data_IF_663000976681
#
_entry.id   IF_663000976681
#
_cell.length_a   1.000
_cell.length_b   1.000
_cell.length_c   1.000
_cell.angle_alpha   90.00
_cell.angle_beta   90.00
_cell.angle_gamma   90.00
#
_symmetry.space_group_name_H-M   'P 1'
#
loop_
_entity.id
_entity.type
_entity.pdbx_description
1 polymer ?
#
# COMPACT_ATOMS: atom_id res chain seq x y z
N UNK A 1 11.18 49.91 54.06
CA UNK A 1 11.85 48.43 54.13
C UNK A 1 10.94 48.15 52.67
N UNK A 2 12.09 47.60 51.45
CA UNK A 2 11.75 47.04 49.74
C UNK A 2 11.76 45.36 49.99
N UNK A 3 10.77 44.83 50.03
CA UNK A 3 11.31 43.90 49.83
C UNK A 3 11.58 43.50 48.36
N UNK A 4 12.31 42.52 48.16
CA UNK A 4 12.77 42.50 46.23
C UNK A 4 12.33 41.32 46.28
N UNK A 5 11.38 40.73 44.97
CA UNK A 5 10.71 39.39 44.78
C UNK A 5 11.63 38.56 43.94
N UNK A 6 12.77 38.12 44.24
CA UNK A 6 13.29 37.35 42.66
C UNK A 6 12.65 36.71 42.32
N UNK A 7 12.42 36.28 40.89
CA UNK A 7 11.64 35.50 39.95
C UNK A 7 12.82 34.59 39.25
N UNK A 8 12.21 33.55 39.44
CA UNK A 8 13.59 32.58 39.19
C UNK A 8 12.70 31.75 37.91
N UNK A 9 13.22 32.12 36.42
CA UNK A 9 12.21 31.62 35.36
C UNK A 9 13.51 30.04 34.97
N UNK A 10 12.33 29.69 35.67
CA UNK A 10 12.73 27.55 34.87
C UNK A 10 13.15 27.59 33.12
N UNK A 11 13.86 28.33 32.78
CA UNK A 11 13.89 27.78 31.23
C UNK A 11 13.90 25.83 31.37
N UNK A 12 13.13 25.93 30.48
CA UNK A 12 13.03 24.54 29.96
C UNK A 12 13.35 24.33 29.25
N UNK A 13 14.59 24.42 28.67
CA UNK A 13 15.08 23.96 27.05
C UNK A 13 14.29 22.57 26.70
N UNK A 14 13.16 23.40 25.77
CA UNK A 14 12.47 22.28 24.83
C UNK A 14 13.61 21.58 23.72
N UNK A 15 14.40 20.73 24.21
CA UNK A 15 15.42 19.54 23.65
C UNK A 15 14.27 19.61 22.37
N UNK A 16 14.50 20.17 21.20
CA UNK A 16 13.87 19.86 19.65
C UNK A 16 14.96 18.54 19.68
N UNK A 17 13.94 17.65 20.00
CA UNK A 17 14.11 15.84 19.20
C UNK A 17 14.28 16.06 17.90
N UNK A 18 15.53 16.04 17.16
CA UNK A 18 15.80 15.74 15.48
C UNK A 18 15.69 13.99 15.51
N UNK A 19 14.23 14.02 15.31
CA UNK A 19 14.29 12.42 15.33
C UNK A 19 14.88 12.20 13.93
N UNK A 20 15.77 11.15 14.07
CA UNK A 20 16.49 10.54 12.97
C UNK A 20 15.64 9.83 12.47
N UNK A 21 15.29 10.57 11.28
CA UNK A 21 13.71 9.83 10.63
C UNK A 21 14.25 8.68 9.77
N UNK A 22 13.98 7.55 10.60
CA UNK A 22 14.65 5.74 10.26
C UNK A 22 13.49 5.45 9.43
N UNK A 23 14.04 5.35 7.74
CA UNK A 23 13.23 4.95 7.04
C UNK A 23 13.31 3.61 6.88
N UNK A 24 12.53 2.59 6.67
CA UNK A 24 12.72 0.98 6.34
C UNK A 24 12.31 0.84 5.61
N UNK A 25 12.90 -0.14 4.46
CA UNK A 25 12.43 -0.73 3.16
C UNK A 25 11.97 -2.23 3.61
N UNK A 26 10.62 -2.26 3.51
CA UNK A 26 10.38 -3.96 3.44
C UNK A 26 10.03 -4.83 2.22
N UNK A 27 10.54 -5.23 1.53
CA UNK A 27 10.27 -6.20 0.80
C UNK A 27 9.52 -7.32 0.89
N UNK A 28 8.42 -7.45 0.25
CA UNK A 28 7.13 -8.72 0.13
C UNK A 28 7.54 -9.53 -1.17
N UNK A 29 7.06 -10.85 -1.19
CA UNK A 29 7.10 -11.82 -2.25
C UNK A 29 5.15 -11.84 -2.19
N UNK A 30 4.74 -11.91 -3.66
CA UNK A 30 3.54 -12.45 -3.79
C UNK A 30 3.30 -13.82 -4.09
N UNK A 31 2.76 -14.22 -4.08
CA UNK A 31 2.46 -16.45 -3.86
C UNK A 31 1.97 -16.45 -5.53
N UNK A 32 1.20 -15.55 -5.81
CA UNK A 32 0.80 -15.75 -7.46
C UNK A 32 1.71 -15.38 -8.56
N UNK A 33 2.72 -14.16 -7.90
CA UNK A 33 3.79 -14.47 -8.43
C UNK A 33 5.16 -15.27 -8.69
N UNK A 34 5.14 -16.15 -8.03
CA UNK A 34 5.78 -17.20 -7.98
C UNK A 34 6.26 -18.16 -8.75
N UNK A 35 4.68 -18.38 -9.54
CA UNK A 35 4.39 -19.11 -10.77
C UNK A 35 4.54 -18.07 -11.64
N UNK A 36 4.83 -17.26 -12.32
CA UNK A 36 5.04 -16.77 -13.14
C UNK A 36 6.69 -16.58 -13.26
N UNK A 37 6.88 -16.46 -14.76
CA UNK A 37 8.19 -15.94 -15.93
C UNK A 37 8.66 -14.86 -15.06
N UNK A 38 10.40 -15.16 -14.43
CA UNK A 38 10.96 -13.97 -14.03
C UNK A 38 10.95 -12.20 -13.83
N UNK A 39 10.92 -12.64 -15.35
CA UNK A 39 11.06 -10.97 -16.22
C UNK A 39 9.04 -10.28 -15.67
N UNK A 40 8.36 -11.57 -14.96
CA UNK A 40 7.04 -10.95 -15.11
C UNK A 40 6.46 -10.77 -13.63
N UNK A 41 7.71 -11.07 -12.50
CA UNK A 41 7.12 -11.14 -11.84
C UNK A 41 7.61 -9.66 -10.77
N UNK A 42 6.80 -9.34 -9.62
CA UNK A 42 7.03 -8.25 -8.99
C UNK A 42 6.88 -8.50 -7.40
N UNK A 43 7.78 -7.53 -6.88
CA UNK A 43 7.71 -7.60 -5.32
C UNK A 43 6.93 -6.36 -4.48
N UNK A 44 6.26 -7.02 -3.49
CA UNK A 44 5.27 -5.57 -2.87
C UNK A 44 6.68 -5.20 -2.02
N UNK A 45 6.69 -3.79 -1.89
CA UNK A 45 7.50 -2.78 -1.24
C UNK A 45 6.68 -1.72 -0.23
N UNK A 46 6.98 -2.18 0.83
CA UNK A 46 6.47 -0.79 2.14
C UNK A 46 7.81 -0.15 2.70
N UNK A 47 7.65 1.14 2.20
CA UNK A 47 8.75 2.27 2.59
C UNK A 47 7.48 2.37 3.88
N UNK A 48 8.33 2.64 5.22
CA UNK A 48 7.59 2.96 6.21
C UNK A 48 8.85 3.64 7.14
N UNK A 49 8.30 4.90 7.78
CA UNK A 49 8.71 5.47 8.40
C UNK A 49 7.60 5.65 10.15
N UNK A 50 8.10 6.68 10.90
CA UNK A 50 6.97 6.11 12.41
C UNK A 50 6.13 7.13 11.94
N UNK A 51 5.98 8.19 11.21
CA UNK A 51 4.85 9.28 10.82
C UNK A 51 4.06 8.50 9.14
N UNK A 52 4.65 7.79 8.41
CA UNK A 52 4.36 7.72 7.14
C UNK A 52 4.87 6.59 6.76
N UNK A 53 3.87 5.41 5.62
CA UNK A 53 4.08 4.86 5.22
C UNK A 53 3.37 5.01 3.65
N UNK A 54 4.50 4.18 2.47
CA UNK A 54 3.81 3.80 0.97
C UNK A 54 4.12 2.65 0.67
N UNK A 55 3.05 2.14 -0.04
CA UNK A 55 3.25 0.53 -0.41
C UNK A 55 3.03 0.96 -2.33
N UNK A 56 3.94 -0.04 -3.24
CA UNK A 56 3.81 0.44 -4.82
C UNK A 56 4.74 -1.11 -5.03
N UNK A 57 4.72 -1.23 -6.28
CA UNK A 57 5.05 -2.97 -6.87
C UNK A 57 6.89 -2.39 -7.56
N UNK A 58 7.64 -3.19 -7.40
CA UNK A 58 8.75 -3.22 -8.20
C UNK A 58 8.79 -4.50 -9.30
N UNK A 59 9.21 -4.27 -10.56
CA UNK A 59 9.92 -5.59 -11.32
C UNK A 59 10.78 -6.73 -10.43
N UNK A 60 10.90 -7.73 -10.34
CA UNK A 60 11.84 -8.21 -8.87
C UNK A 60 13.29 -7.88 -9.78
N UNK A 61 13.72 -7.96 -10.69
CA UNK A 61 15.12 -7.38 -11.08
C UNK A 61 15.33 -6.18 -11.13
N UNK A 62 14.30 -5.10 -10.40
CA UNK A 62 14.90 -4.07 -9.69
C UNK A 62 15.04 -4.09 -7.88
N UNK A 63 14.56 -4.98 -7.67
CA UNK A 63 13.90 -5.07 -5.78
C UNK A 63 15.05 -4.42 -5.01
N UNK A 64 16.35 -4.75 -5.17
CA UNK A 64 17.73 -3.62 -4.63
C UNK A 64 17.95 -2.20 -5.96
N UNK A 65 17.21 -1.95 -6.35
CA UNK A 65 16.92 0.11 -6.98
C UNK A 65 16.74 0.26 -6.01
N UNK A 66 17.35 1.09 -5.22
CA UNK A 66 16.66 2.49 -4.15
C UNK A 66 15.50 3.44 -5.30
N UNK A 67 14.92 4.30 -4.73
CA UNK A 67 14.20 5.14 -5.83
C UNK A 67 14.56 6.71 -5.16
N UNK A 68 14.69 7.35 -6.07
CA UNK A 68 14.97 9.01 -5.75
C UNK A 68 13.88 10.05 -6.57
N UNK A 69 13.34 11.32 -6.16
CA UNK A 69 12.50 11.48 -6.44
C UNK A 69 13.48 12.55 -7.75
N UNK A 70 12.31 13.16 -8.54
CA UNK A 70 13.00 13.62 -10.01
C UNK A 70 11.77 14.41 -10.51
N UNK A 71 12.20 16.24 -10.85
CA UNK A 71 11.40 16.96 -10.84
C UNK A 71 11.10 16.98 -13.19
N UNK A 72 9.49 16.73 -13.26
CA UNK A 72 9.14 16.98 -14.93
C UNK A 72 9.69 17.95 -14.98
N UNK A 73 10.00 18.02 -16.43
CA UNK A 73 9.93 19.14 -17.25
C UNK A 73 8.42 19.57 -16.81
N UNK A 74 7.51 19.58 -16.43
CA UNK A 74 5.74 20.15 -16.45
C UNK A 74 5.94 20.63 -15.00
N UNK A 75 6.93 20.59 -13.96
CA UNK A 75 6.35 20.44 -12.61
C UNK A 75 6.04 19.81 -11.59
N UNK A 76 5.55 18.67 -12.22
CA UNK A 76 5.10 17.50 -12.03
C UNK A 76 6.02 16.64 -10.92
N UNK A 77 5.81 16.23 -9.64
CA UNK A 77 7.27 15.53 -9.13
C UNK A 77 7.00 14.05 -8.99
N UNK A 78 7.95 13.56 -9.89
CA UNK A 78 7.95 11.87 -10.30
C UNK A 78 8.75 11.33 -9.27
N UNK A 79 8.54 9.68 -9.18
CA UNK A 79 9.67 8.91 -8.73
C UNK A 79 9.97 8.20 -9.68
N UNK A 80 11.03 7.55 -9.71
CA UNK A 80 12.11 7.06 -10.80
C UNK A 80 13.21 6.43 -10.13
N UNK A 81 13.32 4.81 -10.20
CA UNK A 81 14.33 3.99 -10.24
C UNK A 81 15.46 4.63 -10.42
N UNK A 82 16.68 4.46 -9.72
CA UNK A 82 18.04 4.99 -9.87
C UNK A 82 18.58 4.44 -11.29
N UNK A 83 18.11 3.10 -11.31
CA UNK A 83 18.60 2.61 -12.46
C UNK A 83 17.68 2.71 -13.66
N UNK A 84 16.57 3.05 -13.56
CA UNK A 84 16.40 3.99 -15.41
C UNK A 84 15.40 4.75 -15.28
N UNK A 85 14.73 5.35 -16.19
CA UNK A 85 13.57 6.17 -16.32
C UNK A 85 12.19 6.05 -16.03
N UNK A 86 11.78 4.63 -15.59
CA UNK A 86 10.79 4.07 -15.33
C UNK A 86 10.03 4.60 -14.18
N UNK A 87 8.74 5.26 -14.33
CA UNK A 87 8.13 5.91 -13.20
C UNK A 87 7.78 4.58 -12.23
N UNK A 88 7.87 4.58 -10.64
CA UNK A 88 7.44 4.29 -9.84
C UNK A 88 5.96 4.67 -9.51
N UNK A 89 4.77 3.63 -9.68
CA UNK A 89 3.86 3.87 -9.24
C UNK A 89 3.32 3.80 -7.70
N UNK A 90 3.28 4.45 -7.19
CA UNK A 90 2.67 4.35 -5.75
C UNK A 90 1.29 4.03 -5.59
N UNK A 91 0.80 2.83 -5.09
CA UNK A 91 -0.75 2.84 -4.99
C UNK A 91 -1.60 2.68 -3.94
N UNK A 92 -0.63 3.14 -2.55
CA UNK A 92 -0.93 3.15 -1.15
C UNK A 92 0.07 4.35 -0.29
N UNK A 93 -1.24 5.24 0.50
CA UNK A 93 -0.03 6.02 0.98
C UNK A 93 -0.68 5.83 2.59
N UNK A 94 -0.11 5.64 3.81
CA UNK A 94 -0.80 5.32 4.85
C UNK A 94 0.18 6.72 6.01
N UNK A 95 -1.24 7.68 5.98
CA UNK A 95 -0.49 9.11 6.79
C UNK A 95 -0.66 8.86 8.58
N UNK A 96 0.39 7.11 8.80
CA UNK A 96 0.34 7.43 10.51
C UNK A 96 -0.47 8.13 11.44
N UNK A 97 0.43 9.16 11.65
CA UNK A 97 0.15 10.44 12.26
C UNK A 97 -1.31 11.26 12.11
N UNK A 98 -2.17 11.06 11.01
CA UNK A 98 -3.25 11.94 10.64
C UNK A 98 -4.20 10.44 10.47
N UNK A 99 -4.17 9.08 10.89
CA UNK A 99 -5.12 8.26 10.63
C UNK A 99 -5.67 8.02 9.26
N UNK A 100 -5.37 8.81 8.22
CA UNK A 100 -5.60 8.25 7.11
C UNK A 100 -5.06 7.29 5.83
N UNK A 101 -5.77 7.00 5.44
CA UNK A 101 -5.59 6.27 3.97
C UNK A 101 -5.62 6.90 2.31
N UNK A 102 -4.53 6.77 1.54
CA UNK A 102 -4.76 7.29 -0.19
C UNK A 102 -4.49 6.25 -0.43
N UNK A 103 -5.22 5.92 -1.34
CA UNK A 103 -4.93 4.20 -2.28
C UNK A 103 -5.34 4.97 -3.64
N UNK A 104 -5.02 4.44 -4.49
CA UNK A 104 -4.81 4.36 -6.30
C UNK A 104 -5.69 3.24 -6.36
N UNK A 105 -6.15 3.05 -7.43
CA UNK A 105 -6.73 1.77 -8.27
C UNK A 105 -5.70 1.20 -8.93
N UNK A 106 -5.23 0.33 -8.68
CA UNK A 106 -3.96 -0.67 -9.60
C UNK A 106 -4.90 -1.79 -10.50
N UNK A 107 -6.24 -1.57 -10.38
CA UNK A 107 -7.03 -2.09 -11.65
C UNK A 107 -7.53 -1.27 -12.65
N UNK A 108 -6.78 -0.96 -13.38
CA UNK A 108 -6.54 0.44 -14.23
C UNK A 108 -7.35 -0.23 -15.91
N UNK A 109 -7.85 -1.13 -15.47
CA UNK A 109 -8.75 -1.83 -16.44
C UNK A 109 -10.48 -1.36 -16.33
N UNK A 110 -10.53 -1.40 -14.85
CA UNK A 110 -12.12 -0.81 -13.90
C UNK A 110 -11.71 0.55 -14.27
N UNK A 111 -10.84 0.90 -13.59
CA UNK A 111 -10.69 2.65 -13.59
C UNK A 111 -9.66 3.05 -14.33
N UNK A 112 -9.79 4.09 -15.35
CA UNK A 112 -8.88 4.64 -16.67
C UNK A 112 -8.55 5.91 -15.62
N UNK A 113 -7.22 6.43 -15.68
CA UNK A 113 -6.43 7.00 -14.63
C UNK A 113 -6.40 7.19 -13.39
N UNK A 114 -5.89 5.87 -12.63
CA UNK A 114 -5.80 6.15 -11.18
C UNK A 114 -5.78 7.03 -10.51
N UNK A 115 -6.68 7.63 -9.92
CA UNK A 115 -6.88 8.84 -9.52
C UNK A 115 -7.25 8.41 -7.67
N UNK A 116 -6.38 9.22 -6.99
CA UNK A 116 -6.66 8.89 -5.53
C UNK A 116 -7.73 8.88 -4.36
N UNK A 117 -8.05 7.82 -3.86
CA UNK A 117 -9.17 7.98 -2.98
C UNK A 117 -8.95 7.71 -1.66
N UNK A 118 -9.74 8.38 -0.37
CA UNK A 118 -9.35 8.03 0.98
C UNK A 118 -10.03 6.87 1.17
N UNK A 119 -9.18 6.33 2.35
CA UNK A 119 -10.07 5.30 3.35
C UNK A 119 -10.02 5.65 4.54
N UNK A 120 -10.54 4.51 5.97
CA UNK A 120 -10.02 4.96 7.02
C UNK A 120 -8.62 4.19 6.89
N UNK A 121 -7.59 4.52 7.91
CA UNK A 121 -6.53 3.74 8.40
C UNK A 121 -6.86 2.77 9.58
N UNK A 122 -6.54 1.48 9.17
CA UNK A 122 -6.40 0.47 10.08
C UNK A 122 -8.16 0.11 10.94
N UNK A 123 -8.88 0.24 9.48
CA UNK A 123 -10.83 -0.37 9.91
C UNK A 123 -10.70 -1.88 10.38
N UNK A 124 -9.51 -2.34 10.80
CA UNK A 124 -9.28 -3.69 11.30
C UNK A 124 -9.39 -4.37 12.32
N UNK A 125 -10.84 -5.49 12.88
CA UNK A 125 -10.55 -5.85 14.20
C UNK A 125 -10.19 -7.44 14.20
N UNK A 126 -8.35 -6.74 14.48
CA UNK A 126 -8.09 -8.12 14.38
C UNK A 126 -8.29 -9.29 16.08
N UNK A 127 -8.22 -10.37 15.36
CA UNK A 127 -8.12 -11.86 16.69
C UNK A 127 -7.04 -12.26 16.83
N UNK A 128 -6.14 -11.80 17.64
CA UNK A 128 -4.57 -12.36 18.02
C UNK A 128 -4.81 -13.69 18.96
N UNK A 129 -4.09 -14.59 18.16
CA UNK A 129 -4.24 -16.04 18.44
C UNK A 129 -3.01 -16.42 19.28
N UNK A 130 -2.55 -17.33 19.96
CA UNK A 130 -1.58 -17.67 20.58
C UNK A 130 -0.85 -18.39 20.22
N UNK A 131 -1.19 -18.83 18.96
CA UNK A 131 -0.07 -19.98 17.15
C UNK A 131 0.73 -19.22 17.00
N UNK A 132 2.44 -19.54 17.10
CA UNK A 132 3.66 -19.23 16.92
C UNK A 132 4.08 -19.80 15.52
N UNK A 133 5.04 -18.89 14.61
CA UNK A 133 5.91 -19.67 13.59
C UNK A 133 6.72 -18.96 13.47
N UNK A 134 8.25 -18.95 12.94
CA UNK A 134 8.91 -18.12 12.25
C UNK A 134 8.62 -17.68 10.79
N UNK A 135 9.36 -16.59 10.55
CA UNK A 135 9.12 -15.86 9.10
C UNK A 135 10.26 -15.12 9.12
N UNK A 136 11.31 -15.26 8.32
CA UNK A 136 12.40 -14.53 7.95
C UNK A 136 13.41 -14.34 8.89
N UNK A 137 13.08 -15.47 10.14
CA UNK A 137 13.89 -15.22 11.19
C UNK A 137 13.49 -14.64 12.68
N UNK A 138 12.10 -14.00 11.99
CA UNK A 138 11.31 -13.31 13.09
C UNK A 138 10.35 -14.56 13.79
N UNK A 139 9.99 -14.88 15.36
CA UNK A 139 8.62 -15.27 15.68
C UNK A 139 7.87 -14.41 15.47
N UNK A 140 6.61 -14.83 15.02
CA UNK A 140 5.34 -14.14 14.20
C UNK A 140 4.37 -14.65 15.70
N UNK A 141 3.44 -13.98 15.34
CA UNK A 141 2.12 -14.50 16.26
C UNK A 141 1.09 -14.24 15.02
N UNK A 142 -0.16 -15.11 15.03
CA UNK A 142 -1.06 -15.06 14.00
C UNK A 142 -2.56 -14.26 14.72
N UNK A 143 -2.79 -13.97 13.74
CA UNK A 143 -4.21 -13.07 13.58
C UNK A 143 -5.42 -13.09 12.45
N UNK A 144 -6.11 -12.85 13.01
CA UNK A 144 -7.46 -13.34 12.07
C UNK A 144 -8.04 -12.14 11.70
N UNK A 145 -9.05 -11.93 10.92
CA UNK A 145 -9.91 -10.97 10.53
C UNK A 145 -11.22 -11.41 9.58
N UNK A 146 -12.25 -10.16 9.71
CA UNK A 146 -13.19 -10.85 8.25
C UNK A 146 -13.21 -9.26 8.10
N UNK A 147 -12.94 -9.10 6.87
CA UNK A 147 -12.90 -7.44 6.22
C UNK A 147 -13.46 -7.35 4.35
N UNK A 148 -14.18 -6.82 4.76
CA UNK A 148 -14.82 -6.83 3.18
C UNK A 148 -15.27 -8.01 2.19
N UNK A 149 -15.67 -9.16 2.91
CA UNK A 149 -16.46 -9.90 2.42
C UNK A 149 -15.34 -11.35 2.98
N UNK A 150 -14.30 -10.82 2.93
CA UNK A 150 -12.75 -11.90 3.15
C UNK A 150 -12.24 -12.10 4.55
N UNK A 151 -11.66 -13.40 4.74
CA UNK A 151 -11.08 -13.86 5.91
C UNK A 151 -9.80 -13.95 5.24
N UNK A 152 -9.28 -12.73 6.46
CA UNK A 152 -7.81 -12.96 6.26
C UNK A 152 -7.00 -13.70 7.66
N UNK A 153 -5.69 -14.38 6.85
CA UNK A 153 -5.21 -14.41 8.45
C UNK A 153 -3.59 -14.12 7.78
N UNK A 154 -3.43 -13.35 8.93
CA UNK A 154 -2.01 -12.35 8.73
C UNK A 154 -1.39 -13.12 10.44
N UNK A 155 0.71 -13.13 10.07
CA UNK A 155 1.60 -13.37 10.70
C UNK A 155 2.23 -12.25 11.02
N UNK A 156 2.15 -11.41 11.97
CA UNK A 156 2.98 -10.60 12.70
C UNK A 156 4.39 -11.14 13.71
N UNK A 157 5.31 -9.77 13.70
CA UNK A 157 6.22 -9.90 14.65
C UNK A 157 6.14 -8.58 15.12
N UNK A 158 6.30 -8.80 17.07
CA UNK A 158 6.23 -7.61 17.88
C UNK A 158 7.80 -6.99 18.00
N UNK A 159 8.29 -8.18 17.61
CA UNK A 159 9.97 -7.58 17.81
C UNK A 159 10.59 -6.39 16.65
N UNK A 160 9.74 -6.64 15.43
CA UNK A 160 9.75 -5.58 14.72
C UNK A 160 8.76 -4.06 15.12
N UNK A 161 9.50 -3.18 16.09
CA UNK A 161 7.98 -2.09 16.28
C UNK A 161 7.50 -1.40 15.19
N UNK A 162 6.84 -1.72 14.10
CA UNK A 162 6.40 -0.63 12.97
C UNK A 162 5.06 -1.73 12.51
N UNK A 163 4.29 -1.40 13.36
CA UNK A 163 2.50 -1.35 13.23
C UNK A 163 2.20 -1.15 11.93
N UNK A 164 2.82 -2.23 10.92
CA UNK A 164 2.24 -1.90 9.24
C UNK A 164 2.63 -3.44 9.28
N UNK A 165 2.12 -2.99 7.34
CA UNK A 165 1.88 -4.03 6.53
C UNK A 165 1.76 -3.76 5.29
N UNK A 166 1.87 -4.85 4.51
CA UNK A 166 1.68 -4.44 2.99
C UNK A 166 0.21 -3.99 2.13
N UNK A 167 0.70 -3.79 1.22
CA UNK A 167 -1.03 -2.56 0.68
C UNK A 167 -1.90 -2.26 2.13
N UNK A 168 -3.11 -2.12 2.43
CA UNK A 168 -3.69 -1.29 3.09
C UNK A 168 -4.09 -2.13 4.65
N UNK A 169 -2.85 -3.15 4.61
CA UNK A 169 -2.83 -3.79 6.10
C UNK A 169 -1.90 -3.04 7.11
N UNK A 170 -1.89 -3.52 7.95
CA UNK A 170 -1.59 -2.89 9.49
C UNK A 170 -2.65 -3.00 10.86
N UNK A 171 -2.25 -2.41 11.55
CA UNK A 171 -2.59 -1.82 13.29
C UNK A 171 -2.75 -3.40 13.51
N UNK A 172 -2.08 -4.07 13.34
CA UNK A 172 -1.28 -5.12 14.50
C UNK A 172 -0.11 -4.71 15.44
N UNK A 173 0.04 -4.91 16.31
CA UNK A 173 1.40 -4.59 17.49
C UNK A 173 2.59 -4.98 16.77
N UNK A 174 2.61 -5.13 15.82
CA UNK A 174 4.04 -5.25 14.89
C UNK A 174 3.92 -5.39 13.68
N UNK A 175 4.99 -5.78 12.65
CA UNK A 175 5.18 -6.03 11.51
C UNK A 175 4.58 -6.91 11.03
N UNK A 176 3.20 -6.71 10.34
CA UNK A 176 3.05 -7.98 9.19
C UNK A 176 3.85 -8.55 8.43
N UNK A 177 4.07 -9.62 8.97
CA UNK A 177 5.34 -10.71 7.81
C UNK A 177 4.62 -11.15 6.70
N UNK A 178 3.19 -11.68 7.15
CA UNK A 178 2.55 -12.39 6.45
C UNK A 178 1.17 -12.22 6.22
N UNK A 179 0.77 -12.11 5.20
CA UNK A 179 -0.87 -12.17 4.99
C UNK A 179 -1.46 -12.60 3.81
N UNK A 180 -2.84 -13.05 4.26
CA UNK A 180 -3.61 -14.04 3.28
C UNK A 180 -4.97 -14.40 3.51
N UNK A 181 -5.70 -14.77 2.13
CA UNK A 181 -7.10 -14.69 2.56
C UNK A 181 -7.18 -16.00 2.21
N UNK A 182 -8.24 -16.61 2.33
CA UNK A 182 -9.01 -18.18 2.11
C UNK A 182 -8.36 -18.42 0.78
N UNK A 183 -8.45 -17.83 -0.34
CA UNK A 183 -8.27 -18.47 -1.64
C UNK A 183 -6.85 -17.99 -1.71
N UNK A 184 -5.62 -17.62 -1.03
CA UNK A 184 -4.65 -17.20 -1.63
C UNK A 184 -4.71 -16.20 -2.62
N UNK A 185 -5.80 -15.26 -3.36
CA UNK A 185 -5.90 -14.59 -3.96
C UNK A 185 -5.37 -13.12 -3.48
N UNK A 186 -5.15 -13.18 -2.28
CA UNK A 186 -4.01 -12.08 -1.80
C UNK A 186 -3.07 -12.86 -0.61
N UNK A 187 -1.99 -12.51 -1.21
CA UNK A 187 -0.74 -13.34 -0.38
C UNK A 187 0.41 -12.48 -0.40
N UNK A 188 0.91 -11.84 0.44
CA UNK A 188 2.54 -11.06 1.02
C UNK A 188 3.18 -12.40 1.92
N UNK A 189 4.32 -12.36 1.93
CA UNK A 189 5.01 -12.99 2.69
C UNK A 189 6.40 -12.15 2.54
N UNK A 190 6.94 -12.16 4.02
CA UNK A 190 8.22 -11.41 4.21
C UNK A 190 9.48 -12.07 3.35
N UNK A 191 10.45 -11.27 2.39
CA UNK A 191 11.50 -11.37 1.98
C UNK A 191 12.58 -10.55 2.92
N UNK A 192 12.62 -9.44 2.75
CA UNK A 192 13.75 -8.96 3.46
C UNK A 192 12.93 -7.41 4.04
N UNK A 193 13.94 -6.97 4.98
CA UNK A 193 13.77 -5.84 5.88
C UNK A 193 15.25 -5.08 6.02
N UNK A 194 15.09 -4.00 5.64
CA UNK A 194 16.37 -3.10 5.05
C UNK A 194 16.30 -1.58 5.93
N UNK A 195 17.31 -0.92 6.58
CA UNK A 195 17.40 0.64 6.66
C UNK A 195 17.49 1.35 5.52
N UNK A 196 16.95 2.19 5.10
CA UNK A 196 16.98 2.67 3.10
C UNK A 196 17.37 4.23 3.78
N UNK A 197 17.83 4.77 2.32
CA UNK A 197 17.83 6.16 2.40
C UNK A 197 17.25 6.83 0.87
N UNK A 198 16.04 5.85 0.53
CA UNK A 198 15.11 6.18 -0.28
C UNK A 198 14.55 7.35 -0.02
N UNK A 199 13.66 8.12 -0.97
CA UNK A 199 12.87 9.56 -0.78
C UNK A 199 11.53 8.53 -0.11
N UNK A 200 11.01 9.13 0.56
CA UNK A 200 9.08 9.04 0.79
C UNK A 200 8.41 9.98 -0.21
N UNK A 201 7.55 9.00 -1.02
CA UNK A 201 6.92 9.76 -2.39
C UNK A 201 5.70 10.78 -0.82
N UNK A 202 5.20 11.67 -1.95
CA UNK A 202 4.64 12.32 -0.84
C UNK A 202 2.85 12.37 -1.28
N UNK A 203 2.18 12.25 -0.13
CA UNK A 203 0.80 11.97 -0.67
C UNK A 203 0.17 12.85 -1.47
N UNK A 204 -0.74 12.26 -2.79
CA UNK A 204 -1.14 12.82 -3.81
C UNK A 204 -1.84 14.20 -2.88
N UNK A 205 -2.44 15.86 -3.21
CA UNK A 205 -3.35 16.60 -2.65
C UNK A 205 -4.38 16.93 -2.93
N UNK A 206 -4.65 16.37 -4.64
CA UNK A 206 -5.65 16.08 -5.62
C UNK A 206 -6.52 15.24 -4.77
N UNK A 207 -7.39 14.51 -3.94
CA UNK A 207 -8.33 13.55 -4.27
C UNK A 207 -9.44 13.62 -4.51
N UNK A 208 -9.97 12.80 -5.49
CA UNK A 208 -10.99 12.44 -5.62
C UNK A 208 -12.56 12.25 -5.38
N UNK A 209 -12.21 11.75 -4.40
CA UNK A 209 -13.14 11.28 -3.47
C UNK A 209 -12.74 9.77 -2.49
N UNK A 210 -13.87 9.60 -1.57
CA UNK A 210 -13.69 8.59 -0.63
C UNK A 210 -13.64 7.35 -1.07
N UNK A 211 -13.69 6.56 -0.25
CA UNK A 211 -13.93 5.27 -0.71
C UNK A 211 -15.77 4.55 -1.33
N UNK A 212 -16.29 4.96 -0.51
CA UNK A 212 -18.00 4.89 -0.64
C UNK A 212 -17.96 5.46 -2.36
N UNK A 213 -17.69 6.73 -2.69
CA UNK A 213 -17.24 6.83 -3.84
C UNK A 213 -16.34 6.35 -5.14
N UNK A 214 -15.61 5.58 -4.90
CA UNK A 214 -14.80 4.62 -5.11
C UNK A 214 -15.23 3.13 -5.68
N UNK A 215 -15.98 2.92 -4.25
CA UNK A 215 -17.11 1.39 -4.53
C UNK A 215 -18.07 1.59 -5.31
N UNK A 216 -18.98 2.74 -4.93
CA UNK A 216 -19.46 2.88 -6.34
C UNK A 216 -19.19 2.96 -7.81
N UNK A 217 -17.94 3.75 -8.10
CA UNK A 217 -17.27 3.97 -9.48
C UNK A 217 -16.96 2.95 -9.87
N UNK A 218 -16.38 1.94 -9.12
CA UNK A 218 -16.24 0.64 -9.49
C UNK A 218 -16.78 -0.74 -9.91
N UNK A 219 -18.01 -0.57 -8.76
CA UNK A 219 -19.11 -1.59 -9.51
C UNK A 219 -20.02 -1.19 -10.86
N UNK A 220 -20.11 0.31 -10.88
CA UNK A 220 -20.62 1.07 -12.11
C UNK A 220 -19.72 0.42 -13.46
N UNK A 221 -18.45 0.80 -13.52
CA UNK A 221 -17.17 0.52 -14.15
C UNK A 221 -17.27 -1.14 -14.29
N UNK A 222 -17.18 -1.73 -13.40
CA UNK A 222 -17.02 -3.46 -13.53
C UNK A 222 -18.27 -3.69 -14.28
N UNK A 223 -19.50 -3.66 -13.93
CA UNK A 223 -20.75 -3.63 -14.65
C UNK A 223 -20.87 -3.97 -16.27
N UNK A 224 -20.04 -2.65 -16.63
CA UNK A 224 -19.55 -2.63 -17.78
C UNK A 224 -18.72 -3.28 -18.69
N UNK A 225 -17.68 -3.31 -17.91
CA UNK A 225 -16.47 -4.66 -18.65
C UNK A 225 -17.35 -5.97 -18.82
N UNK A 226 -17.45 -6.12 -17.54
CA UNK A 226 -18.66 -7.60 -17.72
C UNK A 226 -19.59 -7.88 -18.79
N UNK A 227 -20.27 -7.16 -18.95
CA UNK A 227 -21.41 -7.02 -19.96
C UNK A 227 -20.57 -6.81 -21.30
N UNK A 228 -19.98 -6.54 -21.44
CA UNK A 228 -19.00 -6.46 -22.22
C UNK A 228 -18.36 -7.46 -22.94
N UNK A 229 -17.59 -8.43 -21.94
CA UNK A 229 -17.11 -9.35 -22.25
C UNK A 229 -18.24 -10.81 -22.64
N UNK A 230 -19.21 -10.42 -22.05
CA UNK A 230 -20.38 -11.28 -21.91
C UNK A 230 -20.84 -11.61 -23.44
N UNK A 231 -21.58 -10.06 -23.80
CA UNK A 231 -22.01 -10.19 -25.24
C UNK A 231 -20.84 -10.06 -26.61
N UNK A 232 -19.72 -9.83 -26.77
CA UNK A 232 -18.83 -10.16 -27.96
C UNK A 232 -17.19 -10.76 -27.45
N UNK A 233 -17.20 -11.64 -26.71
CA UNK A 233 -15.77 -12.33 -26.28
C UNK A 233 -14.25 -11.66 -26.39
N UNK A 234 -14.15 -11.05 -27.26
CA UNK A 234 -13.36 -9.93 -27.01
C UNK A 234 -13.93 -8.54 -27.64
N UNK A 235 -13.71 -7.63 -26.20
CA UNK A 235 -14.18 -6.16 -26.69
C UNK A 235 -13.65 -5.06 -26.11
N UNK A 236 -13.52 -4.13 -27.22
CA UNK A 236 -12.80 -2.70 -26.95
C UNK A 236 -13.37 -2.10 -25.49
N UNK A 237 -12.53 -1.25 -24.73
CA UNK A 237 -12.61 -0.79 -23.46
C UNK A 237 -13.91 -0.35 -23.84
N UNK A 238 -15.09 -0.62 -22.65
CA UNK A 238 -16.68 0.02 -22.83
C UNK A 238 -16.26 1.22 -21.70
N UNK A 239 -15.33 1.27 -21.05
CA UNK A 239 -14.96 2.30 -19.62
C UNK A 239 -13.89 3.63 -20.60
N UNK A 240 -13.87 2.83 -22.01
CA UNK A 240 -13.04 4.09 -23.10
C UNK A 240 -13.58 4.77 -24.24
N UNK A 241 -13.69 6.57 -23.88
CA UNK A 241 -14.83 6.93 -25.22
C UNK A 241 -13.57 6.81 -26.27
N UNK A 242 -11.95 7.23 -25.77
CA UNK A 242 -11.47 7.87 -27.30
C UNK A 242 -9.98 6.92 -27.68
N UNK A 243 -10.63 5.62 -26.99
CA UNK A 243 -9.22 4.55 -27.22
C UNK A 243 -9.02 3.97 -28.77
N UNK A 244 -10.20 3.83 -29.76
CA UNK A 244 -10.08 3.76 -31.34
C UNK A 244 -9.50 1.79 -30.95
N UNK A 245 -10.18 1.20 -30.02
CA UNK A 245 -10.30 0.28 -30.16
C UNK A 245 -8.93 -1.31 -29.79
N UNK A 246 -7.59 -0.30 -29.38
CA UNK A 246 -6.31 -1.22 -29.05
C UNK A 246 -6.56 -1.72 -27.91
N UNK A 247 -7.23 -2.69 -27.10
CA UNK A 247 -6.77 -2.93 -25.72
C UNK A 247 -8.58 -4.16 -25.60
N UNK A 248 -7.54 -5.49 -25.94
CA UNK A 248 -8.44 -6.71 -26.04
C UNK A 248 -7.74 -7.17 -24.41
N UNK A 249 -9.31 -7.83 -24.04
CA UNK A 249 -9.70 -8.50 -22.56
C UNK A 249 -9.64 -10.17 -22.41
N UNK A 250 -9.15 -10.83 -21.48
CA UNK A 250 -8.62 -11.86 -21.54
C UNK A 250 -9.32 -11.98 -19.83
N UNK A 251 -10.56 -12.86 -19.79
CA UNK A 251 -11.38 -12.65 -18.52
C UNK A 251 -10.45 -13.59 -17.47
N UNK A 252 -10.12 -13.41 -16.44
CA UNK A 252 -9.83 -13.82 -15.27
C UNK A 252 -9.46 -13.00 -13.93
N UNK A 253 -10.24 -13.14 -12.84
CA UNK A 253 -10.55 -12.36 -11.51
C UNK A 253 -11.13 -11.19 -11.62
N UNK A 254 -12.39 -10.74 -11.48
CA UNK A 254 -12.55 -9.52 -11.08
C UNK A 254 -14.04 -9.72 -10.15
N UNK A 255 -14.56 -11.16 -9.91
CA UNK A 255 -15.77 -10.89 -9.48
C UNK A 255 -15.60 -11.23 -7.49
N UNK A 256 -14.40 -11.29 -7.03
CA UNK A 256 -14.05 -11.33 -5.92
C UNK A 256 -14.10 -9.81 -4.77
N UNK A 257 -14.29 -8.28 -6.00
CA UNK A 257 -14.15 -7.20 -5.34
C UNK A 257 -15.83 -6.60 -4.88
N UNK A 258 -16.98 -7.68 -5.60
CA UNK A 258 -18.10 -7.35 -5.56
C UNK A 258 -18.89 -8.01 -5.13
N UNK A 259 -18.72 -9.29 -4.30
CA UNK A 259 -19.28 -10.00 -3.18
C UNK A 259 -18.78 -9.35 -1.76
N UNK A 260 -19.64 -8.42 -1.25
CA UNK A 260 -19.81 -7.98 -0.16
C UNK A 260 -21.30 -7.18 0.13
N UNK A 261 -22.45 -8.64 0.03
CA UNK A 261 -23.41 -8.18 0.91
C UNK A 261 -23.36 -8.51 2.86
#
# INVERSE_FOLDING_TARGET
MKTLFKLVVFLYSFSTFAQDNKLYRITYYNFNDTLMPEDKKYSAILLSSETQSVSYKLPYRFENAGMKKVSSSQGATKYEYYSEKDTIKVYCYKELAHNRLVFESEFSFVIRASKPYTDSLHPFDWVIHESQKEIGGLVCKKATMSFRGRKYVAWFAETVPLNNGPWKFGGLPGLITEIHDETFTVYWTLHKIEKTNDVLPLVPTKIEGDYADFKKLYKERFLKVKRAIESHGNVEDPNCSDCKGSTTFTSNTIEDLLTDN
#
